data_IF_593114257339
#
_entry.id   IF_593114257339
#
_cell.length_a   1.000
_cell.length_b   1.000
_cell.length_c   1.000
_cell.angle_alpha   90.00
_cell.angle_beta   90.00
_cell.angle_gamma   90.00
#
_symmetry.space_group_name_H-M   'P 1'
#
loop_
_entity.id
_entity.type
_entity.pdbx_description
1 polymer ?
#
# COMPACT_ATOMS: atom_id res chain seq x y z
N UNK A 1 3.47 -25.93 74.04
CA UNK A 1 4.33 -26.43 73.27
C UNK A 1 3.13 -26.02 71.81
N UNK A 2 3.19 -24.69 71.07
CA UNK A 2 1.95 -24.49 70.55
C UNK A 2 2.93 -24.10 68.98
N UNK A 3 2.56 -25.36 67.74
CA UNK A 3 3.03 -25.41 66.60
C UNK A 3 2.62 -24.47 65.41
N UNK A 4 3.35 -22.90 65.69
CA UNK A 4 2.81 -22.22 64.26
C UNK A 4 2.97 -22.47 62.88
N UNK A 5 1.94 -22.47 62.11
CA UNK A 5 2.08 -23.16 60.85
C UNK A 5 2.23 -21.42 59.75
N UNK A 6 3.12 -21.48 58.88
CA UNK A 6 3.04 -20.58 58.12
C UNK A 6 2.03 -20.33 56.98
N UNK A 7 1.48 -19.51 57.22
CA UNK A 7 0.11 -18.58 56.43
C UNK A 7 1.26 -17.79 55.53
N UNK A 8 1.26 -18.05 54.18
CA UNK A 8 1.96 -16.68 53.55
C UNK A 8 2.04 -17.49 52.20
N UNK A 9 2.27 -18.65 51.39
CA UNK A 9 2.46 -19.20 49.81
C UNK A 9 1.58 -19.22 48.80
N UNK A 10 0.76 -19.40 49.65
CA UNK A 10 -0.51 -19.71 48.44
C UNK A 10 -0.93 -18.45 47.85
N UNK A 11 -1.00 -17.26 48.31
CA UNK A 11 -1.32 -16.21 47.66
C UNK A 11 -0.20 -15.79 46.47
N UNK A 12 1.38 -16.10 47.16
CA UNK A 12 2.16 -15.59 45.91
C UNK A 12 2.06 -16.50 44.82
N UNK A 13 2.24 -17.57 44.68
CA UNK A 13 1.78 -18.60 43.84
C UNK A 13 0.92 -18.53 43.15
N UNK A 14 -0.45 -17.89 43.36
CA UNK A 14 -1.60 -17.60 42.13
C UNK A 14 -1.26 -16.16 41.72
N UNK A 15 -0.69 -15.14 42.25
CA UNK A 15 -0.29 -14.44 41.97
C UNK A 15 0.90 -14.25 40.40
N UNK A 16 1.72 -15.02 40.77
CA UNK A 16 2.88 -15.43 39.80
C UNK A 16 2.24 -16.33 38.56
N UNK A 17 1.50 -17.33 38.63
CA UNK A 17 0.65 -17.46 37.74
C UNK A 17 -0.54 -16.87 37.04
N UNK A 18 -1.27 -16.40 37.93
CA UNK A 18 -1.84 -14.88 37.25
C UNK A 18 -1.29 -13.85 36.05
N UNK A 19 0.07 -13.73 36.36
CA UNK A 19 0.89 -13.28 35.71
C UNK A 19 1.85 -13.19 34.56
N UNK A 20 2.06 -14.35 34.37
CA UNK A 20 2.21 -15.55 33.51
C UNK A 20 1.42 -15.81 32.52
N UNK A 21 0.30 -16.03 32.85
CA UNK A 21 -1.32 -16.17 32.10
C UNK A 21 -1.55 -14.70 31.16
N UNK A 22 -1.41 -13.62 31.62
CA UNK A 22 -1.67 -12.41 31.30
C UNK A 22 -0.86 -12.28 29.96
N UNK A 23 0.83 -12.24 30.40
CA UNK A 23 2.10 -12.15 29.28
C UNK A 23 2.11 -13.37 28.03
N UNK A 24 1.37 -14.66 28.24
CA UNK A 24 1.04 -15.42 26.79
C UNK A 24 0.10 -15.05 25.81
N UNK A 25 -0.96 -14.18 26.32
CA UNK A 25 -2.29 -13.67 25.77
C UNK A 25 -1.58 -12.53 24.76
N UNK A 26 -0.57 -12.08 25.48
CA UNK A 26 -0.60 -10.60 24.54
C UNK A 26 0.70 -11.15 23.33
N UNK A 27 1.14 -12.50 23.31
CA UNK A 27 2.05 -12.45 22.05
C UNK A 27 1.42 -13.07 20.70
N UNK A 28 0.08 -13.46 20.94
CA UNK A 28 -0.84 -14.03 19.74
C UNK A 28 -1.25 -12.67 19.26
N UNK A 29 -1.24 -11.46 19.11
CA UNK A 29 -1.96 -10.42 18.61
C UNK A 29 -0.62 -9.83 17.30
N UNK A 30 -0.86 -10.60 15.66
CA UNK A 30 0.31 -10.28 15.04
C UNK A 30 -0.80 -8.82 14.49
N UNK A 31 0.18 -7.88 14.95
CA UNK A 31 -0.68 -6.37 14.67
C UNK A 31 -0.32 -6.37 13.29
N UNK A 32 -0.79 -6.23 12.40
CA UNK A 32 -0.89 -6.14 10.45
C UNK A 32 -0.93 -4.48 9.78
N UNK A 33 -0.07 -4.04 9.43
CA UNK A 33 -0.50 -2.95 8.45
C UNK A 33 0.28 -1.98 9.28
N UNK A 34 0.86 -2.23 9.93
CA UNK A 34 1.83 -0.64 10.41
C UNK A 34 2.95 -0.99 9.31
N UNK A 35 3.60 -1.63 8.58
CA UNK A 35 4.78 -1.96 8.39
C UNK A 35 4.47 -2.55 6.79
N UNK A 36 5.63 -2.42 5.71
CA UNK A 36 4.78 -3.16 4.76
C UNK A 36 4.54 -4.43 4.42
N UNK A 37 4.77 -5.29 5.84
CA UNK A 37 4.45 -6.12 6.17
C UNK A 37 5.36 -7.61 5.15
N UNK A 38 6.73 -7.08 4.72
CA UNK A 38 7.67 -8.22 3.96
C UNK A 38 7.61 -8.83 5.16
N UNK A 39 8.17 -8.97 5.74
CA UNK A 39 8.46 -10.34 6.88
C UNK A 39 7.28 -11.28 6.73
N UNK A 40 6.16 -10.94 6.91
CA UNK A 40 5.09 -12.00 6.31
C UNK A 40 5.20 -12.56 5.34
N UNK A 41 6.15 -12.21 4.39
CA UNK A 41 6.22 -13.12 3.41
C UNK A 41 7.02 -14.41 2.90
N UNK A 42 6.39 -15.53 2.93
CA UNK A 42 7.06 -16.86 2.53
C UNK A 42 8.67 -16.35 1.87
N UNK A 43 9.44 -17.51 1.77
CA UNK A 43 10.83 -17.17 1.41
C UNK A 43 10.19 -17.60 -0.06
N UNK A 44 9.66 -18.55 -0.86
CA UNK A 44 9.00 -18.13 -2.32
C UNK A 44 8.96 -16.95 -2.74
N UNK A 45 7.82 -16.23 -1.91
CA UNK A 45 7.71 -14.83 -2.27
C UNK A 45 8.04 -13.69 -1.97
N UNK A 46 9.53 -13.96 -1.04
CA UNK A 46 9.85 -13.22 -1.21
C UNK A 46 11.07 -13.36 -2.67
N UNK A 47 11.04 -14.12 -2.89
CA UNK A 47 11.99 -14.39 -4.18
C UNK A 47 11.79 -13.93 -5.26
N UNK A 48 10.00 -13.48 -5.47
CA UNK A 48 9.55 -12.47 -6.39
C UNK A 48 9.63 -11.43 -6.51
N UNK A 49 10.06 -10.61 -5.16
CA UNK A 49 10.34 -9.26 -4.99
C UNK A 49 11.82 -8.62 -5.38
N UNK A 50 11.36 -7.76 -6.50
CA UNK A 50 12.47 -7.23 -6.95
C UNK A 50 12.57 -5.52 -7.33
N UNK A 51 14.11 -5.17 -6.85
CA UNK A 51 13.78 -3.96 -7.01
C UNK A 51 13.79 -3.04 -8.76
N UNK A 52 13.08 -2.58 -8.78
CA UNK A 52 13.23 -2.06 -10.66
C UNK A 52 14.12 -1.23 -10.80
N UNK A 53 14.53 -1.03 -11.39
CA UNK A 53 15.91 -0.25 -11.90
C UNK A 53 15.26 0.67 -13.26
N UNK A 54 14.76 1.61 -13.89
CA UNK A 54 13.83 1.91 -15.03
C UNK A 54 12.72 2.06 -15.27
N UNK A 55 12.12 1.91 -16.34
CA UNK A 55 10.83 1.87 -17.32
C UNK A 55 9.87 1.06 -16.91
N UNK A 56 8.79 2.05 -16.27
CA UNK A 56 7.79 0.79 -16.14
C UNK A 56 7.23 0.15 -16.85
N UNK A 57 6.95 0.60 -18.14
CA UNK A 57 6.95 0.21 -19.84
C UNK A 57 7.05 -0.78 -19.64
N UNK A 58 8.76 -0.99 -19.48
CA UNK A 58 9.37 -2.13 -19.38
C UNK A 58 9.17 -3.58 -18.31
N UNK A 59 7.97 -3.26 -18.18
CA UNK A 59 7.80 -4.30 -16.60
C UNK A 59 7.19 -5.45 -16.95
N UNK A 60 6.95 -6.49 -16.74
CA UNK A 60 6.76 -7.74 -17.25
C UNK A 60 5.58 -7.93 -16.45
N UNK A 61 3.98 -8.29 -17.02
CA UNK A 61 3.05 -8.86 -16.37
C UNK A 61 3.35 -10.31 -16.03
N UNK A 62 4.41 -10.14 -15.38
CA UNK A 62 4.05 -11.57 -14.22
C UNK A 62 3.96 -11.76 -13.01
N UNK A 63 4.55 -13.20 -12.04
CA UNK A 63 4.55 -12.33 -10.90
C UNK A 63 5.46 -12.26 -9.87
N UNK A 64 6.42 -11.43 -10.81
CA UNK A 64 7.12 -10.18 -10.02
C UNK A 64 6.62 -9.13 -9.11
N UNK A 65 6.82 -8.66 -8.14
CA UNK A 65 6.55 -7.52 -7.34
C UNK A 65 7.77 -6.51 -7.35
N UNK A 66 7.44 -5.69 -8.25
CA UNK A 66 8.42 -4.78 -8.63
C UNK A 66 8.19 -3.35 -7.49
N UNK A 67 9.34 -3.23 -6.75
CA UNK A 67 9.90 -2.08 -5.93
C UNK A 67 9.70 -1.03 -6.81
N UNK A 68 9.22 -0.08 -6.49
CA UNK A 68 9.33 1.40 -7.34
C UNK A 68 9.43 2.60 -7.13
N UNK A 69 10.18 3.13 -7.00
CA UNK A 69 10.49 4.75 -6.69
C UNK A 69 9.57 5.67 -7.37
N UNK A 70 9.64 6.94 -6.41
CA UNK A 70 8.32 8.43 -7.07
C UNK A 70 8.68 8.26 -8.35
N UNK A 71 10.36 8.73 -8.98
CA UNK A 71 10.90 9.60 -10.10
C UNK A 71 10.51 8.15 -11.03
N UNK A 72 10.55 7.00 -10.85
CA UNK A 72 9.60 6.05 -11.87
C UNK A 72 8.71 6.37 -12.33
N UNK A 73 7.96 6.35 -11.26
CA UNK A 73 6.01 6.82 -11.56
C UNK A 73 6.02 7.58 -12.33
N UNK A 74 6.64 9.26 -11.45
CA UNK A 74 6.22 10.43 -12.37
C UNK A 74 7.03 10.37 -13.69
N UNK A 75 8.00 9.64 -14.24
CA UNK A 75 8.55 9.13 -15.86
C UNK A 75 7.46 8.85 -16.80
N UNK A 76 6.88 7.58 -15.93
CA UNK A 76 5.45 7.24 -16.58
C UNK A 76 4.73 7.87 -16.62
N UNK A 77 4.35 8.87 -16.05
CA UNK A 77 3.39 9.78 -16.14
C UNK A 77 3.46 10.84 -16.83
N UNK A 78 4.59 11.22 -17.36
CA UNK A 78 5.09 12.41 -18.41
C UNK A 78 5.03 11.50 -19.78
N UNK A 79 4.72 9.92 -19.94
CA UNK A 79 5.32 9.81 -21.02
C UNK A 79 3.57 9.57 -21.62
N UNK A 80 2.79 8.76 -20.54
CA UNK A 80 1.31 8.93 -20.73
C UNK A 80 0.78 9.98 -20.40
N UNK A 81 -0.21 10.09 -21.83
CA UNK A 81 -1.42 11.36 -21.85
C UNK A 81 -2.09 11.38 -21.16
N UNK A 82 -2.70 10.39 -20.70
CA UNK A 82 -3.73 10.24 -18.94
C UNK A 82 -3.13 8.86 -18.36
N UNK A 83 -3.10 9.30 -17.08
CA UNK A 83 -3.09 8.40 -16.11
C UNK A 83 -3.87 8.28 -14.96
N UNK A 84 -4.32 7.25 -14.15
CA UNK A 84 -5.22 7.36 -12.95
C UNK A 84 -3.94 6.22 -12.46
N UNK A 85 -3.31 6.66 -11.04
CA UNK A 85 -2.56 5.69 -10.33
C UNK A 85 -3.88 5.60 -9.06
N UNK A 86 -3.66 4.10 -8.78
CA UNK A 86 -4.37 3.76 -7.93
C UNK A 86 -3.77 3.17 -6.22
N UNK A 87 -3.59 3.98 -5.28
CA UNK A 87 -3.09 3.58 -4.01
C UNK A 87 -3.70 2.09 -3.63
N UNK A 88 -3.29 1.40 -3.90
CA UNK A 88 -3.69 0.18 -3.58
C UNK A 88 -3.62 -0.62 -2.46
N UNK A 89 -4.63 -1.02 -1.29
CA UNK A 89 -4.62 -1.70 -0.30
C UNK A 89 -4.60 -3.09 -0.47
N UNK A 90 -4.01 -3.91 -0.35
CA UNK A 90 -4.67 -5.55 -1.06
C UNK A 90 -5.17 -5.75 0.72
N UNK A 91 -6.43 -6.97 0.37
CA UNK A 91 -7.48 -6.70 1.70
C UNK A 91 -7.90 -5.78 1.97
N UNK A 92 -7.83 -4.71 1.48
CA UNK A 92 -9.03 -3.21 2.16
C UNK A 92 -10.47 -3.42 2.05
N UNK A 93 -10.98 -3.50 3.28
CA UNK A 93 -12.46 -4.12 3.79
C UNK A 93 -13.13 -2.79 3.04
N UNK A 94 -12.95 -1.47 2.56
CA UNK A 94 -13.68 0.09 2.75
C UNK A 94 -14.18 -0.10 0.98
N UNK A 95 -15.54 0.44 1.10
CA UNK A 95 -16.57 0.88 0.05
C UNK A 95 -15.48 1.54 -1.18
N UNK A 96 -14.59 2.44 -0.88
CA UNK A 96 -14.06 2.67 -1.49
C UNK A 96 -13.04 2.64 -2.73
N UNK A 97 -12.64 0.99 -1.85
CA UNK A 97 -11.33 0.02 -2.42
C UNK A 97 -12.12 -0.62 -3.32
N UNK A 98 -11.64 -0.74 -4.67
CA UNK A 98 -12.14 -1.29 -6.14
C UNK A 98 -11.09 -2.65 -6.03
N UNK A 99 -11.39 -3.81 -6.69
CA UNK A 99 -11.12 -4.65 -7.47
C UNK A 99 -9.75 -3.60 -8.33
N UNK A 100 -8.71 -4.65 -8.51
CA UNK A 100 -8.10 -4.22 -9.30
C UNK A 100 -8.37 -4.58 -10.86
N UNK A 101 -8.61 -5.67 -11.23
CA UNK A 101 -9.16 -5.51 -12.41
C UNK A 101 -10.72 -4.78 -13.13
N UNK A 102 -11.26 -4.64 -12.13
CA UNK A 102 -12.46 -3.53 -12.10
C UNK A 102 -11.62 -1.93 -12.42
N UNK A 103 -10.73 -1.70 -11.51
CA UNK A 103 -10.25 -0.56 -12.14
C UNK A 103 -9.19 -0.85 -13.39
N UNK A 104 -8.08 -1.12 -13.56
CA UNK A 104 -8.02 -1.66 -14.96
C UNK A 104 -8.95 -1.74 -15.96
N UNK A 105 -10.10 -2.37 -16.14
CA UNK A 105 -10.68 -2.33 -17.25
C UNK A 105 -11.70 -0.83 -17.37
N UNK A 106 -12.29 -0.65 -16.01
CA UNK A 106 -12.72 1.01 -16.37
C UNK A 106 -11.57 2.01 -17.17
N UNK A 107 -10.42 1.91 -16.45
CA UNK A 107 -9.33 3.15 -17.42
C UNK A 107 -9.70 2.64 -18.60
N UNK A 108 -9.48 1.68 -19.08
CA UNK A 108 -8.93 1.04 -20.31
C UNK A 108 -10.03 1.26 -21.35
N UNK A 109 -11.61 1.51 -20.71
CA UNK A 109 -12.43 1.84 -21.93
C UNK A 109 -12.85 3.18 -21.62
N UNK A 110 -12.14 3.72 -20.96
CA UNK A 110 -12.17 5.39 -21.13
C UNK A 110 -11.04 6.22 -21.90
N UNK A 111 -9.87 4.79 -22.12
CA UNK A 111 -8.71 5.41 -22.98
C UNK A 111 -7.79 5.89 -22.10
N UNK A 112 -7.57 5.65 -21.19
CA UNK A 112 -6.68 5.83 -19.91
C UNK A 112 -5.40 4.53 -19.18
N UNK A 113 -4.57 5.18 -19.09
CA UNK A 113 -3.63 4.02 -18.86
C UNK A 113 -3.53 3.57 -17.08
N UNK A 114 -4.23 2.81 -16.48
CA UNK A 114 -4.16 2.38 -15.18
C UNK A 114 -2.56 2.27 -14.67
N UNK A 115 -2.32 2.66 -13.30
CA UNK A 115 -0.78 2.33 -12.50
C UNK A 115 -1.69 2.24 -11.28
N UNK A 116 -1.54 0.64 -10.74
CA UNK A 116 -1.69 0.13 -9.68
C UNK A 116 -0.53 0.03 -8.58
N UNK A 117 -0.22 0.47 -7.48
CA UNK A 117 0.92 0.40 -6.43
C UNK A 117 0.21 -0.16 -5.52
N UNK A 118 0.83 -0.68 -4.88
CA UNK A 118 0.45 -1.38 -3.91
C UNK A 118 1.38 -0.87 -2.45
N UNK A 119 0.66 -1.03 -1.30
CA UNK A 119 1.38 -0.40 -0.28
C UNK A 119 1.94 -0.90 0.77
N UNK A 120 1.75 -2.44 0.35
CA UNK A 120 1.62 -3.49 1.77
C UNK A 120 1.54 -4.98 0.99
N UNK A 121 2.78 -5.70 1.64
CA UNK A 121 2.81 -6.90 0.89
C UNK A 121 1.63 -7.73 1.36
N UNK A 122 1.07 -7.59 2.61
CA UNK A 122 -0.39 -8.80 2.86
C UNK A 122 -1.22 -8.76 1.87
N UNK A 123 -1.46 -9.89 1.65
CA UNK A 123 -2.52 -10.30 0.23
C UNK A 123 -2.27 -9.87 -1.04
N UNK A 124 -0.65 -9.61 -1.04
CA UNK A 124 -0.44 -9.45 -2.50
C UNK A 124 -0.49 -10.46 -3.08
N UNK A 125 0.19 -11.85 -2.94
CA UNK A 125 0.03 -12.66 -3.43
C UNK A 125 -1.27 -13.28 -4.04
N UNK A 126 -2.17 -12.85 -3.46
CA UNK A 126 -3.69 -13.33 -4.64
C UNK A 126 -4.22 -12.23 -5.71
N UNK A 127 -2.92 -11.50 -5.51
CA UNK A 127 -3.10 -10.35 -7.26
C UNK A 127 -2.48 -11.17 -8.46
N UNK A 128 -2.89 -12.27 -8.65
CA UNK A 128 -1.56 -12.90 -9.93
C UNK A 128 -2.05 -12.89 -10.99
N UNK A 129 -3.21 -12.53 -11.27
CA UNK A 129 -3.67 -12.33 -13.10
C UNK A 129 -4.31 -11.32 -13.32
N UNK A 130 -3.32 -9.78 -12.89
CA UNK A 130 -4.08 -8.59 -13.01
C UNK A 130 -3.61 -8.19 -14.79
N UNK A 131 -2.75 -8.82 -15.20
CA UNK A 131 -2.24 -8.86 -16.86
C UNK A 131 -1.76 -7.09 -16.38
N UNK A 132 -1.19 -6.69 -15.94
CA UNK A 132 -0.58 -5.36 -15.41
C UNK A 132 0.78 -5.64 -14.55
N UNK A 133 1.94 -4.82 -14.74
CA UNK A 133 2.89 -5.40 -13.68
C UNK A 133 2.37 -5.15 -12.01
N UNK A 134 2.80 -5.69 -11.19
CA UNK A 134 2.54 -5.70 -10.19
C UNK A 134 3.55 -4.92 -9.35
N UNK A 135 3.11 -3.23 -8.93
CA UNK A 135 4.37 -2.81 -8.24
C UNK A 135 3.59 -2.33 -6.69
N UNK A 136 4.67 -1.86 -6.31
CA UNK A 136 4.87 -1.66 -4.91
C UNK A 136 5.90 -0.48 -4.24
N UNK A 137 5.09 0.58 -3.71
CA UNK A 137 6.54 1.41 -2.77
C UNK A 137 7.44 0.79 -2.43
N UNK A 138 8.75 1.58 -2.69
CA UNK A 138 9.71 1.14 -2.18
C UNK A 138 9.96 2.28 -1.01
N UNK A 139 9.61 1.67 0.54
CA UNK A 139 10.20 2.40 1.31
C UNK A 139 11.52 2.60 1.67
N UNK A 140 12.54 2.12 1.15
CA UNK A 140 13.75 2.37 1.73
C UNK A 140 14.53 3.85 0.88
N UNK A 141 14.34 4.14 0.45
CA UNK A 141 14.57 5.63 -0.10
C UNK A 141 13.96 6.64 0.74
N UNK A 142 12.77 6.14 1.50
CA UNK A 142 11.52 7.37 2.13
C UNK A 142 12.58 7.14 3.37
N UNK A 143 13.29 6.41 3.89
CA UNK A 143 13.79 6.55 5.22
C UNK A 143 13.00 5.76 6.49
N UNK A 144 11.87 5.28 6.38
CA UNK A 144 10.95 4.47 6.93
C UNK A 144 10.24 3.44 6.80
N UNK A 145 10.11 2.60 7.37
CA UNK A 145 9.45 1.72 7.59
C UNK A 145 7.94 1.97 7.60
N UNK A 146 7.90 3.00 8.29
CA UNK A 146 6.44 2.80 8.55
C UNK A 146 5.44 3.20 7.73
N UNK A 147 4.22 1.96 7.54
CA UNK A 147 3.31 2.08 6.44
C UNK A 147 2.54 3.61 6.04
N UNK A 148 2.11 4.07 7.60
CA UNK A 148 1.53 5.35 7.08
C UNK A 148 2.47 6.60 6.31
N UNK A 149 3.81 6.27 6.91
CA UNK A 149 4.62 7.43 6.86
C UNK A 149 5.19 7.16 5.45
N UNK A 150 5.67 6.11 5.09
CA UNK A 150 6.10 5.98 3.73
C UNK A 150 5.03 6.39 2.17
N UNK A 151 3.86 5.43 3.09
CA UNK A 151 2.47 6.19 1.15
C UNK A 151 2.64 7.78 1.76
N UNK A 152 2.50 8.18 2.77
CA UNK A 152 2.36 9.86 2.67
C UNK A 152 3.61 10.75 1.83
N UNK A 153 5.15 10.23 2.52
CA UNK A 153 5.93 10.46 1.84
C UNK A 153 6.09 10.47 0.26
N UNK A 154 5.78 9.28 -0.08
CA UNK A 154 5.50 8.42 -1.42
C UNK A 154 4.95 9.90 -2.15
N UNK A 155 3.07 9.31 -2.09
CA UNK A 155 2.34 10.21 -2.69
C UNK A 155 2.50 11.78 -3.03
N UNK A 156 3.30 12.58 -1.20
CA UNK A 156 3.38 13.82 -1.56
C UNK A 156 4.27 14.14 -2.42
N UNK A 157 5.65 13.72 -2.44
CA UNK A 157 6.76 13.53 -3.27
C UNK A 157 6.51 13.45 -5.00
N UNK A 158 5.40 12.32 -5.42
CA UNK A 158 4.55 12.30 -6.30
C UNK A 158 3.70 13.81 -7.14
N UNK A 159 3.51 14.19 -5.92
CA UNK A 159 2.43 15.01 -6.79
C UNK A 159 2.86 16.71 -6.22
N UNK A 160 4.15 16.69 -6.09
CA UNK A 160 5.06 18.00 -5.80
C UNK A 160 4.57 18.55 -4.39
N UNK A 161 3.32 18.24 -3.64
CA UNK A 161 2.72 18.66 -2.76
C UNK A 161 3.97 19.54 -1.74
N UNK A 162 3.74 21.02 -1.04
CA UNK A 162 3.90 21.36 0.09
C UNK A 162 3.08 21.55 0.84
N UNK A 163 2.06 20.59 0.63
CA UNK A 163 1.27 20.46 1.85
C UNK A 163 1.53 19.40 3.29
N UNK A 164 1.63 19.93 4.50
CA UNK A 164 1.94 19.37 5.55
C UNK A 164 0.65 17.60 5.95
N UNK A 165 -0.53 18.08 4.93
CA UNK A 165 -1.03 16.84 5.09
C UNK A 165 -0.94 16.08 3.57
N UNK A 166 -0.85 14.87 3.84
CA UNK A 166 -1.12 14.48 2.26
C UNK A 166 -2.16 14.26 1.50
N UNK A 167 -2.68 13.82 0.63
CA UNK A 167 -3.65 13.38 0.04
C UNK A 167 -3.95 12.07 0.62
N UNK A 168 -5.69 11.86 1.00
CA UNK A 168 -5.90 10.94 1.94
C UNK A 168 -7.00 10.18 0.62
N UNK A 169 -6.95 10.55 -0.23
CA UNK A 169 -7.72 9.79 -1.27
C UNK A 169 -7.15 8.50 -2.55
N UNK A 170 -8.04 7.69 -2.89
CA UNK A 170 -6.97 6.39 -3.71
C UNK A 170 -6.31 6.76 -4.83
N UNK A 171 -7.23 7.56 -5.53
CA UNK A 171 -6.84 7.43 -7.30
C UNK A 171 -6.65 9.07 -7.69
N UNK A 172 -5.40 8.76 -8.13
CA UNK A 172 -4.43 9.95 -8.83
C UNK A 172 -4.55 10.43 -10.12
N UNK A 173 -4.98 11.67 -10.60
CA UNK A 173 -5.24 11.83 -12.30
C UNK A 173 -4.35 12.58 -12.51
N UNK A 174 -3.34 12.41 -13.75
CA UNK A 174 -2.27 12.73 -14.21
C UNK A 174 -2.47 13.07 -15.57
N UNK A 175 -2.46 14.21 -16.20
CA UNK A 175 -2.48 14.46 -17.56
C UNK A 175 -0.99 15.14 -17.89
N UNK A 176 -0.77 14.36 -19.45
CA UNK A 176 0.37 14.62 -19.63
C UNK A 176 1.85 15.46 -18.65
N UNK A 177 1.54 13.99 -17.96
CA UNK A 177 2.56 14.46 -16.90
C UNK A 177 2.03 15.53 -15.35
N UNK A 178 1.00 15.99 -15.72
CA UNK A 178 0.88 17.30 -14.77
C UNK A 178 -0.65 16.63 -13.70
N UNK A 179 -0.47 16.68 -12.43
CA UNK A 179 -1.33 16.26 -11.47
C UNK A 179 -2.26 16.65 -11.59
N UNK A 180 -3.12 16.39 -11.79
CA UNK A 180 -4.80 16.96 -11.40
C UNK A 180 -5.45 16.84 -10.28
N UNK A 181 -5.69 16.45 -9.63
CA UNK A 181 -6.10 15.81 -8.40
C UNK A 181 -6.42 14.30 -8.24
N UNK A 182 -6.51 14.31 -6.65
CA UNK A 182 -6.87 13.06 -5.98
C UNK A 182 -8.05 13.18 -5.83
N UNK A 183 -8.49 11.70 -6.00
CA UNK A 183 -10.81 11.52 -5.94
C UNK A 183 -10.23 10.28 -5.08
N UNK A 184 -11.91 9.97 -4.47
CA UNK A 184 -12.12 8.77 -3.37
C UNK A 184 -12.70 7.21 -4.22
N UNK A 185 -13.12 7.72 -5.67
CA UNK A 185 -13.28 6.54 -6.69
C UNK A 185 -12.56 6.85 -8.07
N UNK A 186 -12.70 5.97 -8.76
CA UNK A 186 -11.76 5.63 -10.28
C UNK A 186 -12.36 6.33 -11.28
N UNK A 187 -14.41 6.82 -11.04
CA UNK A 187 -15.13 7.42 -11.72
C UNK A 187 -14.70 8.72 -11.43
N UNK A 188 -14.55 9.64 -10.18
CA UNK A 188 -14.33 11.02 -10.29
C UNK A 188 -12.61 11.10 -11.00
N UNK A 189 -11.98 10.36 -10.90
CA UNK A 189 -10.78 10.40 -11.42
C UNK A 189 -10.99 10.53 -12.70
N UNK A 190 -11.48 9.27 -13.37
CA UNK A 190 -11.73 9.52 -15.15
C UNK A 190 -12.33 10.82 -15.41
N UNK A 191 -13.88 11.23 -14.44
CA UNK A 191 -14.37 12.26 -14.89
C UNK A 191 -13.52 13.51 -15.25
N UNK A 192 -12.48 13.73 -14.00
CA UNK A 192 -11.43 14.86 -13.55
C UNK A 192 -10.69 15.24 -14.99
N UNK A 193 -10.44 14.54 -16.20
CA UNK A 193 -9.26 13.75 -16.68
C UNK A 193 -10.18 14.37 -18.08
N UNK A 194 -11.76 13.55 -18.66
CA UNK A 194 -12.34 14.48 -19.41
C UNK A 194 -12.81 15.55 -19.55
N UNK A 195 -12.99 16.45 -18.63
CA UNK A 195 -13.24 17.73 -18.05
C UNK A 195 -12.56 18.86 -18.75
N UNK A 196 -11.15 18.07 -19.21
CA UNK A 196 -10.17 19.38 -19.00
C UNK A 196 -9.72 19.13 -20.50
N UNK A 197 -10.03 18.20 -21.26
CA UNK A 197 -9.66 18.45 -22.50
C UNK A 197 -10.79 19.18 -23.20
N UNK A 198 -12.20 19.38 -22.95
CA UNK A 198 -13.46 20.65 -23.38
C UNK A 198 -12.83 22.30 -23.43
N UNK A 199 -12.16 22.12 -22.41
CA UNK A 199 -11.38 23.61 -22.13
C UNK A 199 -10.32 23.99 -23.06
N UNK A 200 -9.99 23.19 -23.92
CA UNK A 200 -8.40 23.98 -24.84
C UNK A 200 -8.73 23.28 -25.98
N UNK A 201 -10.17 23.41 -26.41
CA UNK A 201 -10.32 23.76 -27.97
C UNK A 201 -11.27 24.82 -27.90
#
# INVERSE_FOLDING_TARGET
MTLKMPKNNCFKTKLILSALAFTALISSCTIGGLTSDYNKLTAKEKQRVVKSFGDIDQLKADNTIYLVEVQQVKDYCNKHQQVVIYDYTPNCGSSACMQVNDFVDMCKANGTNPLVIGNSFWGLADTRKLGIPLLMIDPQPLGTKWRSRYIRLFFKELIDSNSPNPPEELYFSFQNGKYIGNFRSCKEALQALNIKDVKTL
#
